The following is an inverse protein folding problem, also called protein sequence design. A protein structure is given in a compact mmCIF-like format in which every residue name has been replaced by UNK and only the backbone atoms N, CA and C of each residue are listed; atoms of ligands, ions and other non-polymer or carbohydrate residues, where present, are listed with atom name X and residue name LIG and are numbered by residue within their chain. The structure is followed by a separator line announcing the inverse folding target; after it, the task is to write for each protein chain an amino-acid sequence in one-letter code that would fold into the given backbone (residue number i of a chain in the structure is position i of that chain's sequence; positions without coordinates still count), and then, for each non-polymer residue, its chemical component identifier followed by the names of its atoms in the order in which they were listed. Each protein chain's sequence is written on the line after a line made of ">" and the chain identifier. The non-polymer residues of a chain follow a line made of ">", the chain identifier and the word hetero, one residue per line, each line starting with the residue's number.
data_IF_423592136422
#
_entry.id   IF_423592136422
#
_cell.length_a   1.000
_cell.length_b   1.000
_cell.length_c   1.000
_cell.angle_alpha   90.00
_cell.angle_beta   90.00
_cell.angle_gamma   90.00
#
_symmetry.space_group_name_H-M   'P 1'
#
loop_
_entity.id
_entity.type
_entity.pdbx_description
1 polymer ?
#
# COMPACT_ATOMS: atom_id res chain seq x y z
N UNK A 1 -4.91 15.59 -22.61
CA UNK A 1 -5.31 15.04 -21.43
C UNK A 1 -3.95 14.85 -20.43
N UNK A 2 -4.05 15.19 -19.25
CA UNK A 2 -3.24 14.60 -17.81
C UNK A 2 -3.09 13.25 -17.94
N UNK A 3 -2.48 12.66 -17.31
CA UNK A 3 -1.49 11.23 -17.53
C UNK A 3 -2.37 10.41 -16.13
N UNK A 4 -2.49 9.26 -16.19
CA UNK A 4 -2.48 8.81 -15.00
C UNK A 4 -1.67 9.07 -13.53
N UNK A 5 -0.95 8.97 -13.81
CA UNK A 5 0.36 9.62 -13.11
C UNK A 5 0.50 11.04 -12.54
N UNK A 6 0.11 12.59 -13.41
CA UNK A 6 -0.07 13.64 -13.09
C UNK A 6 -1.42 13.93 -12.06
N UNK A 7 -2.53 12.65 -12.40
CA UNK A 7 -3.84 12.47 -11.62
C UNK A 7 -3.48 12.30 -10.41
N UNK A 8 -2.73 11.26 -10.56
CA UNK A 8 -2.62 10.69 -8.71
C UNK A 8 -1.36 12.09 -8.15
N UNK A 9 -0.75 12.23 -8.58
CA UNK A 9 0.10 13.68 -7.98
C UNK A 9 -0.55 14.33 -7.47
N UNK A 10 -1.21 15.21 -8.55
CA UNK A 10 -1.87 16.68 -8.48
C UNK A 10 -3.01 16.53 -7.17
N UNK A 11 -3.68 15.26 -6.90
CA UNK A 11 -4.71 14.83 -6.09
C UNK A 11 -4.23 14.62 -4.29
N UNK A 12 -2.90 13.90 -4.71
CA UNK A 12 -1.64 13.98 -3.37
C UNK A 12 -1.49 15.21 -3.13
N UNK A 13 -1.02 16.26 -3.96
CA UNK A 13 -0.88 17.50 -3.47
C UNK A 13 -1.81 18.40 -3.01
N UNK A 14 -2.93 17.93 -3.41
CA UNK A 14 -4.49 19.16 -3.07
C UNK A 14 -4.70 18.57 -1.92
N UNK A 15 -4.73 17.28 -1.76
CA UNK A 15 -4.91 16.82 0.23
C UNK A 15 -3.43 17.56 1.10
N UNK A 16 -2.71 18.64 0.19
CA UNK A 16 -1.61 18.14 1.47
C UNK A 16 -0.90 17.25 1.36
N UNK A 17 -0.62 16.53 0.33
CA UNK A 17 0.26 15.20 1.49
C UNK A 17 1.28 15.44 0.63
N UNK A 18 2.74 14.96 1.66
CA UNK A 18 4.05 14.92 1.21
C UNK A 18 4.62 14.36 0.35
N UNK A 19 3.68 13.09 0.72
CA UNK A 19 3.97 11.57 0.26
C UNK A 19 2.86 10.98 -0.64
N UNK A 20 3.22 10.27 -1.27
CA UNK A 20 2.71 9.39 -1.32
C UNK A 20 2.16 8.15 -0.75
N UNK A 21 0.83 7.42 -0.75
CA UNK A 21 0.45 6.47 -0.38
C UNK A 21 1.58 4.98 -0.58
N UNK A 22 1.81 3.69 -0.28
CA UNK A 22 1.95 2.77 -1.10
C UNK A 22 1.07 2.14 -2.30
N UNK A 23 -0.25 2.36 -1.82
CA UNK A 23 -0.49 2.00 -3.19
C UNK A 23 -0.79 3.19 -4.08
N UNK A 24 -0.82 4.08 -4.12
CA UNK A 24 -0.47 5.58 -5.09
C UNK A 24 0.99 5.38 -5.72
N UNK A 25 1.64 4.88 -4.70
CA UNK A 25 3.30 4.96 -5.48
C UNK A 25 3.40 3.39 -6.58
N UNK A 26 2.51 2.37 -6.05
CA UNK A 26 2.88 1.41 -6.76
C UNK A 26 1.81 1.86 -8.02
N UNK A 27 0.83 2.44 -8.11
CA UNK A 27 0.15 2.91 -9.33
C UNK A 27 1.25 3.53 -10.47
N UNK A 28 1.68 4.51 -9.74
CA UNK A 28 3.13 5.49 -10.43
C UNK A 28 4.18 4.38 -11.22
N UNK A 29 4.37 3.73 -10.44
CA UNK A 29 5.32 2.72 -10.66
C UNK A 29 4.74 1.55 -11.94
N UNK A 30 3.74 1.22 -12.21
CA UNK A 30 2.85 0.86 -12.53
C UNK A 30 2.51 0.99 -14.16
N UNK A 31 2.21 2.32 -13.84
CA UNK A 31 2.43 3.22 -15.47
C UNK A 31 3.45 3.38 -16.09
N UNK A 32 4.80 3.60 -15.58
CA UNK A 32 5.90 3.58 -15.99
C UNK A 32 6.50 2.15 -16.53
N UNK A 33 5.86 0.52 -16.59
CA UNK A 33 6.24 -0.35 -16.45
C UNK A 33 6.76 -1.30 -15.52
N UNK A 34 6.79 -0.69 -14.40
CA UNK A 34 7.71 -1.49 -13.43
C UNK A 34 6.69 -2.49 -13.05
N UNK A 35 6.89 -3.72 -13.08
CA UNK A 35 5.75 -4.77 -12.01
C UNK A 35 5.79 -4.50 -10.79
N UNK A 36 4.43 -5.16 -10.22
CA UNK A 36 3.70 -4.18 -8.86
C UNK A 36 2.83 -5.51 -8.55
N UNK A 37 2.88 -5.94 -7.75
CA UNK A 37 1.83 -7.25 -6.41
C UNK A 37 0.54 -6.53 -7.36
N UNK A 38 -0.46 -7.69 -7.22
CA UNK A 38 -1.92 -7.37 -7.06
C UNK A 38 -2.66 -6.91 -6.05
N UNK A 39 -3.35 -5.96 -5.83
CA UNK A 39 -4.03 -5.22 -4.59
C UNK A 39 -5.13 -4.72 -4.73
N UNK A 40 -5.75 -4.49 -3.95
CA UNK A 40 -7.07 -3.88 -3.76
C UNK A 40 -7.15 -2.78 -2.26
N UNK A 41 -7.24 -1.57 -2.93
CA UNK A 41 -7.63 -0.63 -1.45
C UNK A 41 -8.51 -0.75 -0.86
N UNK A 42 -8.99 -1.09 0.36
CA UNK A 42 -10.23 -1.17 1.35
C UNK A 42 -10.54 -0.83 2.54
N UNK A 43 -11.69 -0.40 2.76
CA UNK A 43 -11.84 0.83 3.77
C UNK A 43 -13.16 -0.19 4.71
N UNK A 44 -13.96 -1.06 4.02
CA UNK A 44 -14.83 -2.03 4.84
C UNK A 44 -14.22 -3.15 4.79
N UNK A 45 -14.71 -4.01 5.92
CA UNK A 45 -15.26 -5.67 5.86
C UNK A 45 -15.96 -6.05 5.06
N UNK A 46 -16.58 -5.43 3.83
CA UNK A 46 -17.03 -5.81 2.72
C UNK A 46 -16.45 -5.92 1.55
N UNK A 47 -15.59 -4.56 1.67
CA UNK A 47 -14.53 -4.55 0.33
C UNK A 47 -13.49 -5.73 0.33
N UNK A 48 -12.90 -5.50 1.85
CA UNK A 48 -11.84 -6.59 2.50
C UNK A 48 -12.56 -8.22 1.24
N UNK A 49 -13.49 -8.55 1.89
CA UNK A 49 -14.64 -10.08 1.32
C UNK A 49 -14.15 -9.70 -0.09
N UNK A 50 -14.24 -8.72 -0.95
CA UNK A 50 -14.57 -8.38 -2.62
C UNK A 50 -13.28 -8.69 -2.82
N UNK A 51 -12.25 -8.20 -2.36
CA UNK A 51 -11.09 -8.36 -2.88
C UNK A 51 -10.02 -8.95 -3.00
N UNK A 52 -10.55 -10.18 -2.34
CA UNK A 52 -9.68 -11.33 -2.68
C UNK A 52 -10.27 -12.42 -3.91
N UNK A 53 -11.26 -11.96 -4.80
CA UNK A 53 -12.03 -12.35 -6.12
C UNK A 53 -11.07 -11.97 -6.78
N UNK A 54 -10.33 -10.77 -7.03
CA UNK A 54 -8.85 -10.16 -7.66
C UNK A 54 -7.64 -10.38 -7.19
N UNK A 55 -7.17 -11.08 -6.02
CA UNK A 55 -5.96 -11.21 -5.17
C UNK A 55 -5.23 -12.50 -5.03
N UNK A 56 -6.50 -13.27 -4.84
CA UNK A 56 -6.48 -14.91 -3.89
C UNK A 56 -5.68 -14.47 -2.98
N UNK A 57 -6.19 -16.19 -2.51
CA UNK A 57 -5.12 -16.59 -1.27
C UNK A 57 -3.96 -16.93 -1.67
N UNK A 58 -3.22 -17.26 -0.43
CA UNK A 58 -2.79 -16.15 0.44
C UNK A 58 -2.87 -14.83 0.39
N UNK A 59 -3.12 -14.21 1.75
CA UNK A 59 -3.68 -12.43 0.67
C UNK A 59 -2.38 -12.32 2.17
N UNK A 60 -2.06 -11.13 2.15
CA UNK A 60 -1.88 -9.68 3.13
C UNK A 60 -2.52 -8.59 3.42
N UNK A 61 -2.54 -8.23 4.64
CA UNK A 61 -3.28 -6.80 5.06
C UNK A 61 -2.83 -6.27 5.35
N UNK A 62 -2.43 -4.91 5.25
CA UNK A 62 -1.92 -4.03 6.00
C UNK A 62 -2.43 -2.48 6.02
N UNK A 63 -2.10 -1.89 6.59
CA UNK A 63 -2.84 -0.14 6.55
C UNK A 63 -2.07 0.57 5.41
N UNK A 64 -2.79 1.69 5.09
CA UNK A 64 -2.42 2.45 3.76
C UNK A 64 -3.16 3.61 3.75
N UNK A 65 -2.00 4.77 4.47
CA UNK A 65 -1.90 6.06 4.39
C UNK A 65 -0.74 6.34 3.94
N UNK A 66 -1.20 7.51 3.33
CA UNK A 66 0.31 8.85 3.22
C UNK A 66 1.28 8.94 4.59
N UNK A 67 1.25 8.78 5.33
CA UNK A 67 1.53 9.22 6.52
C UNK A 67 2.18 7.72 7.88
N UNK A 68 1.60 6.91 7.16
CA UNK A 68 1.79 5.55 7.75
C UNK A 68 3.56 4.65 6.87
N UNK A 69 4.49 5.48 7.67
CA UNK A 69 5.92 4.76 7.32
C UNK A 69 6.05 3.20 8.04
N UNK A 70 5.74 3.51 8.90
CA UNK A 70 6.18 2.54 10.12
C UNK A 70 5.11 1.62 10.76
N UNK A 71 4.56 0.85 9.37
CA UNK A 71 3.34 -0.05 9.48
C UNK A 71 3.49 -1.54 10.75
N UNK A 72 5.11 -2.18 10.22
CA UNK A 72 5.19 -3.17 10.72
C UNK A 72 5.77 -2.92 12.14
N UNK A 73 6.15 -2.10 12.86
CA UNK A 73 6.53 -1.28 14.52
C UNK A 73 4.79 -0.98 15.24
N UNK A 74 4.00 -0.71 14.37
CA UNK A 74 2.76 -0.59 14.93
C UNK A 74 1.60 -1.68 14.82
N UNK A 75 1.78 -2.86 14.17
CA UNK A 75 1.41 -3.82 13.82
C UNK A 75 0.13 -3.53 13.53
N UNK A 76 0.50 -3.11 12.32
CA UNK A 76 -0.44 -2.63 11.51
C UNK A 76 -0.43 -3.90 9.98
N UNK A 77 0.37 -4.74 10.34
CA UNK A 77 0.22 -5.84 8.77
C UNK A 77 0.08 -6.90 9.84
N UNK A 78 -0.63 -7.88 8.94
CA UNK A 78 -0.89 -9.34 8.96
C UNK A 78 -0.87 -10.28 7.76
N UNK A 79 0.34 -11.36 7.90
CA UNK A 79 0.92 -11.62 6.37
C UNK A 79 -0.36 -13.11 6.60
N UNK A 80 0.16 -13.56 5.70
CA UNK A 80 -0.71 -15.30 5.16
C UNK A 80 -1.34 -15.31 5.53
N UNK A 81 -2.89 -14.46 5.39
CA UNK A 81 -4.33 -14.74 5.74
C UNK A 81 -4.70 -16.22 5.04
N UNK A 82 -5.15 -17.19 4.74
CA UNK A 82 -5.37 -17.86 3.87
C UNK A 82 -6.90 -18.35 3.94
N UNK A 83 -7.55 -17.68 4.67
CA UNK A 83 -8.98 -17.28 4.15
C UNK A 83 -9.85 -16.48 4.95
N UNK A 84 -10.72 -16.49 4.66
CA UNK A 84 -11.69 -15.28 4.25
C UNK A 84 -12.09 -14.92 5.97
N UNK A 85 -12.65 -16.10 6.78
CA UNK A 85 -12.24 -16.05 8.60
C UNK A 85 -10.76 -15.37 8.74
N UNK A 86 -10.01 -15.73 8.56
CA UNK A 86 -8.47 -15.26 8.91
C UNK A 86 -8.48 -13.31 8.61
N UNK A 87 -8.57 -13.37 6.99
CA UNK A 87 -8.97 -11.63 7.12
C UNK A 87 -9.52 -10.89 7.72
N UNK A 88 -10.77 -11.30 7.75
CA UNK A 88 -11.86 -10.75 8.14
C UNK A 88 -11.20 -10.12 10.26
N UNK A 89 -10.54 -11.33 10.45
CA UNK A 89 -10.37 -10.63 11.91
C UNK A 89 -9.58 -10.50 11.83
N UNK A 90 -8.28 -10.37 11.06
CA UNK A 90 -6.81 -9.64 10.85
C UNK A 90 -7.56 -7.79 10.90
N UNK A 91 -8.71 -7.39 10.03
CA UNK A 91 -8.90 -6.65 9.39
C UNK A 91 -9.64 -6.09 10.85
N UNK A 92 -10.46 -6.40 11.46
CA UNK A 92 -11.30 -6.19 12.73
C UNK A 92 -9.84 -5.80 13.84
N UNK A 93 -8.51 -6.51 14.12
CA UNK A 93 -7.34 -6.42 15.08
C UNK A 93 -6.92 -5.08 14.21
N UNK A 94 -6.73 -5.02 12.59
CA UNK A 94 -5.76 -3.51 12.77
C UNK A 94 -6.76 -2.61 12.60
N UNK A 95 -8.09 -2.45 12.15
CA UNK A 95 -8.36 -1.60 12.81
C UNK A 95 -8.78 -0.89 14.13
N UNK A 96 -9.11 -1.70 14.83
CA UNK A 96 -8.61 -1.68 16.39
C UNK A 96 -7.66 -1.09 16.76
N UNK A 97 -6.17 -1.28 16.10
CA UNK A 97 -4.82 -1.56 16.69
C UNK A 97 -4.86 0.16 15.70
N UNK A 98 -4.73 0.47 14.69
CA UNK A 98 -5.36 1.89 14.17
C UNK A 98 -5.39 2.75 14.54
N UNK A 99 -6.61 2.86 14.87
CA UNK A 99 -7.42 3.65 16.56
C UNK A 99 -8.50 4.34 15.71
N UNK A 100 -9.25 5.02 16.44
CA UNK A 100 -10.00 6.00 15.69
C UNK A 100 -9.88 6.80 14.85
N UNK A 101 -8.44 7.65 15.58
CA UNK A 101 -8.31 8.61 14.48
C UNK A 101 -7.84 8.21 12.99
N UNK A 102 -7.74 7.11 12.84
CA UNK A 102 -6.98 6.59 11.59
C UNK A 102 -7.78 7.06 10.55
N UNK A 103 -7.74 7.95 9.57
CA UNK A 103 -7.97 8.37 8.54
C UNK A 103 -7.60 7.35 7.08
N UNK A 104 -6.46 6.31 7.03
CA UNK A 104 -6.14 5.78 6.42
C UNK A 104 -7.47 4.74 5.61
N UNK A 105 -6.92 4.25 4.42
CA UNK A 105 -7.62 2.70 3.98
C UNK A 105 -6.91 1.64 4.55
N UNK A 106 -7.09 0.04 4.43
CA UNK A 106 -6.24 -1.20 4.33
C UNK A 106 -5.92 -1.27 2.58
N UNK A 107 -5.18 -2.35 2.47
CA UNK A 107 -4.55 -3.04 1.14
C UNK A 107 -4.37 -4.39 1.61
N UNK A 108 -5.44 -5.03 0.58
CA UNK A 108 -5.56 -6.73 0.48
C UNK A 108 -4.53 -7.06 -0.35
N UNK A 109 -3.45 -7.43 -0.33
CA UNK A 109 -2.14 -7.70 -1.24
C UNK A 109 -2.31 -9.67 -1.38
N UNK A 110 -1.54 -9.44 -2.93
CA UNK A 110 -1.57 -11.09 -2.94
C UNK A 110 0.16 -11.17 -2.16
N UNK A 111 0.07 -12.50 -1.29
CA UNK A 111 1.37 -12.43 -1.15
C UNK A 111 2.13 -13.40 -1.80
N UNK A 112 2.95 -12.48 -2.05
CA UNK A 112 4.61 -12.95 -2.74
C UNK A 112 5.05 -13.46 -2.22
N UNK A 113 5.80 -14.88 -2.87
CA UNK A 113 6.45 -15.42 -2.16
C UNK A 113 8.13 -15.25 -3.23
N UNK A 114 9.59 -14.81 -2.26
CA UNK A 114 10.30 -14.53 -3.46
C UNK A 114 11.66 -14.40 -2.42
N UNK A 115 12.94 -14.67 -2.87
CA UNK A 115 14.43 -14.90 -1.65
C UNK A 115 14.98 -13.58 -1.89
N UNK A 116 14.17 -11.93 -2.36
CA UNK A 116 14.42 -11.01 -2.60
C UNK A 116 13.59 -9.28 -2.86
N UNK A 117 14.10 -8.87 -1.69
CA UNK A 117 12.62 -7.95 -1.98
C UNK A 117 14.06 -6.44 -2.69
N UNK A 118 13.16 -6.00 -3.29
CA UNK A 118 13.88 -4.29 -4.39
C UNK A 118 12.87 -3.10 -3.37
N UNK A 119 13.48 -2.87 -3.14
CA UNK A 119 12.82 -1.15 -2.78
C UNK A 119 13.60 0.06 -3.81
N UNK A 120 12.43 0.73 -4.34
CA UNK A 120 12.23 1.27 -5.68
C UNK A 120 11.43 2.83 -4.54
N UNK A 121 12.37 4.17 -5.03
CA UNK A 121 11.80 5.47 -4.18
C UNK A 121 12.75 6.30 -5.33
N UNK A 122 11.09 7.80 -5.10
CA UNK A 122 12.04 8.88 -5.24
C UNK A 122 11.39 9.51 -4.53
N UNK A 123 12.73 10.40 -4.28
CA UNK A 123 12.22 12.00 -3.51
C UNK A 123 13.13 13.26 -4.39
N UNK A 124 12.74 14.58 -3.70
CA UNK A 124 13.30 15.78 -4.33
C UNK A 124 14.46 15.98 -3.27
N UNK A 125 15.49 15.48 -3.59
CA UNK A 125 17.29 16.06 -2.87
C UNK A 125 17.35 17.47 -2.80
N UNK A 126 17.32 18.46 -1.98
CA UNK A 126 18.04 19.53 -2.11
C UNK A 126 18.70 20.25 -3.20
N UNK A 127 19.37 19.74 -3.30
CA UNK A 127 20.81 19.90 -4.31
C UNK A 127 20.46 19.07 -5.29
N UNK A 128 20.35 18.12 -5.71
CA UNK A 128 19.95 17.48 -6.56
C UNK A 128 18.62 17.46 -7.56
N UNK A 129 17.66 17.94 -6.82
CA UNK A 129 16.34 17.77 -7.15
C UNK A 129 15.68 16.50 -7.41
N UNK A 130 15.15 15.75 -8.37
CA UNK A 130 14.32 14.80 -8.46
C UNK A 130 15.46 13.53 -8.36
N UNK A 131 15.74 12.83 -7.02
CA UNK A 131 16.04 11.18 -7.08
C UNK A 131 15.77 10.28 -7.08
N UNK A 132 16.32 9.22 -8.03
CA UNK A 132 15.24 7.87 -7.80
C UNK A 132 16.31 6.89 -6.77
N UNK A 133 15.91 6.15 -6.04
CA UNK A 133 16.34 5.08 -5.38
C UNK A 133 16.27 3.95 -5.76
N UNK A 134 17.27 2.93 -5.49
CA UNK A 134 16.44 1.61 -6.09
C UNK A 134 17.74 0.89 -4.94
N UNK A 135 17.40 -0.28 -4.97
CA UNK A 135 18.47 -1.04 -3.51
C UNK A 135 17.43 -2.13 -3.06
N UNK A 136 18.14 -3.50 -2.06
CA UNK A 136 18.12 -4.20 -1.80
C UNK A 136 16.93 -3.81 -0.61
N UNK A 137 15.80 -4.55 -0.30
CA UNK A 137 15.01 -4.28 0.66
C UNK A 137 15.30 -5.66 2.00
N UNK A 138 14.92 -5.42 2.71
CA UNK A 138 15.15 -6.26 4.06
C UNK A 138 14.85 -6.01 5.28
#
# INVERSE_FOLDING_TARGET
>A
MASRTERIIKAARSNGQKTLSEYDSKRVLSAYGVPVSREVLVSSQSEAKAAVKKVKYPVVLKACSADEAHKTEKGLIAVNLASQSALIAAFKTLTKRAGKNYEGAFLVQEMVSGSREIMIGMHRDPSFGPAVMFGLGG
#
